data_IF_189078011622
#
_entry.id   IF_189078011622
#
_cell.length_a   1.000
_cell.length_b   1.000
_cell.length_c   1.000
_cell.angle_alpha   90.00
_cell.angle_beta   90.00
_cell.angle_gamma   90.00
#
_symmetry.space_group_name_H-M   'P 1'
#
loop_
_entity.id
_entity.type
_entity.pdbx_description
1 polymer ?
#
# COMPACT_ATOMS: atom_id res chain seq x y z
N UNK A 1 0.68 -31.13 -0.54
CA UNK A 1 0.48 -29.52 -0.33
C UNK A 1 1.89 -29.19 -0.87
N UNK A 2 2.46 -28.34 -1.73
CA UNK A 2 3.72 -27.93 -1.47
C UNK A 2 3.45 -25.95 -1.07
N UNK A 3 4.26 -25.46 -0.70
CA UNK A 3 4.88 -23.92 -0.56
C UNK A 3 6.08 -23.67 -0.95
N UNK A 4 6.09 -23.11 -2.01
CA UNK A 4 7.30 -22.55 -2.61
C UNK A 4 7.83 -21.00 -1.99
N UNK A 5 9.14 -21.00 -1.58
CA UNK A 5 9.73 -19.98 -1.87
C UNK A 5 10.61 -19.11 -2.30
N UNK A 6 9.57 -19.14 -4.19
CA UNK A 6 10.62 -18.59 -5.16
C UNK A 6 12.19 -18.92 -5.08
N UNK A 7 12.65 -18.24 -6.00
CA UNK A 7 13.68 -18.44 -6.73
C UNK A 7 14.57 -17.47 -6.21
N UNK A 8 14.14 -16.09 -5.14
CA UNK A 8 15.05 -15.63 -4.29
C UNK A 8 15.18 -16.50 -2.43
N UNK A 9 16.17 -15.34 -1.86
CA UNK A 9 16.47 -15.62 -0.64
C UNK A 9 15.15 -15.99 -0.01
N UNK A 10 14.87 -16.97 0.40
CA UNK A 10 13.33 -17.13 1.32
C UNK A 10 14.37 -18.19 2.85
N UNK A 11 13.04 -18.27 3.78
CA UNK A 11 13.40 -19.10 5.19
C UNK A 11 11.97 -19.76 4.91
N UNK A 12 12.29 -21.08 5.14
CA UNK A 12 10.98 -21.89 5.38
C UNK A 12 10.98 -22.64 6.30
N UNK A 13 9.95 -22.97 7.20
CA UNK A 13 10.20 -23.39 8.78
C UNK A 13 8.92 -24.36 8.76
N UNK A 14 9.04 -25.55 8.85
CA UNK A 14 7.58 -26.67 9.22
C UNK A 14 7.41 -27.13 11.13
N UNK A 15 6.60 -26.91 11.45
CA UNK A 15 6.07 -27.26 12.73
C UNK A 15 4.65 -28.14 12.90
N UNK A 16 5.30 -29.22 12.47
CA UNK A 16 4.14 -30.20 12.38
C UNK A 16 3.59 -30.23 13.78
N UNK A 17 4.26 -30.32 15.31
CA UNK A 17 2.97 -29.99 16.56
C UNK A 17 1.92 -28.44 16.19
N UNK A 18 2.06 -28.05 15.82
CA UNK A 18 1.19 -26.68 15.42
C UNK A 18 0.48 -27.22 14.26
N UNK A 19 1.18 -27.75 13.27
CA UNK A 19 0.35 -27.73 11.97
C UNK A 19 0.69 -26.57 10.97
N UNK A 20 1.40 -26.32 10.93
CA UNK A 20 2.12 -24.91 10.50
C UNK A 20 3.32 -25.23 9.65
N UNK A 21 3.06 -23.97 8.68
CA UNK A 21 4.60 -23.67 8.01
C UNK A 21 4.55 -22.14 7.65
N UNK A 22 5.63 -21.57 8.56
CA UNK A 22 6.16 -20.14 8.41
C UNK A 22 7.46 -19.99 7.70
N UNK A 23 7.63 -18.77 7.23
CA UNK A 23 8.91 -18.33 7.17
C UNK A 23 9.07 -16.86 6.59
N UNK A 24 9.86 -16.70 5.50
CA UNK A 24 9.81 -14.88 4.76
C UNK A 24 10.02 -15.55 3.26
N UNK A 25 10.43 -14.67 2.72
CA UNK A 25 10.48 -13.91 1.31
C UNK A 25 11.29 -13.05 0.84
N UNK A 26 12.08 -12.12 0.19
CA UNK A 26 12.64 -11.48 -0.38
C UNK A 26 11.71 -10.98 -1.40
N UNK A 27 11.25 -9.70 -0.92
CA UNK A 27 10.13 -8.89 -1.77
C UNK A 27 11.41 -7.47 -2.46
N UNK A 28 11.74 -7.52 -3.20
CA UNK A 28 12.68 -6.94 -4.07
C UNK A 28 12.25 -5.76 -4.86
N UNK A 29 11.18 -6.07 -5.60
CA UNK A 29 11.12 -6.15 -7.10
C UNK A 29 10.29 -4.43 -7.38
N UNK A 30 10.03 -3.82 -5.72
CA UNK A 30 9.32 -2.66 -5.92
C UNK A 30 9.89 -1.44 -4.68
N UNK A 31 10.87 -2.08 -4.45
CA UNK A 31 11.52 -1.01 -3.07
C UNK A 31 12.89 -0.43 -3.48
N UNK A 32 13.32 0.82 -3.95
CA UNK A 32 14.58 1.35 -4.68
C UNK A 32 15.38 1.61 -3.71
N UNK A 33 15.18 1.34 -2.26
CA UNK A 33 16.37 1.74 -0.99
C UNK A 33 16.38 0.39 0.07
N UNK A 34 15.52 -0.28 -0.13
CA UNK A 34 15.41 -1.36 1.03
C UNK A 34 16.17 -2.68 0.18
N UNK A 35 17.28 -3.24 0.72
CA UNK A 35 18.16 -4.53 0.20
C UNK A 35 17.39 -5.63 1.18
N UNK A 36 16.59 -4.88 2.09
CA UNK A 36 15.60 -6.29 3.18
C UNK A 36 14.10 -6.24 3.64
N UNK A 37 13.72 -5.47 2.20
CA UNK A 37 12.24 -5.79 2.13
C UNK A 37 11.65 -7.36 2.40
N UNK A 38 11.27 -7.51 3.53
CA UNK A 38 10.92 -9.05 3.19
C UNK A 38 9.11 -9.54 3.49
N UNK A 39 8.32 -10.38 2.89
CA UNK A 39 7.02 -11.04 3.32
C UNK A 39 7.51 -11.86 4.33
N UNK A 40 7.13 -12.01 4.99
CA UNK A 40 6.72 -13.29 6.41
C UNK A 40 5.68 -13.33 6.34
N UNK A 41 5.92 -14.52 6.15
CA UNK A 41 3.79 -15.71 5.73
C UNK A 41 3.76 -16.71 7.44
N UNK A 42 2.97 -17.20 7.48
CA UNK A 42 2.02 -18.21 8.28
C UNK A 42 0.93 -18.77 7.69
N UNK A 43 0.93 -20.35 7.59
CA UNK A 43 -0.04 -21.05 7.35
C UNK A 43 -0.42 -21.74 7.90
N UNK A 44 -1.66 -21.97 8.31
CA UNK A 44 -1.98 -23.11 9.37
C UNK A 44 -2.82 -23.91 9.30
N UNK A 45 -2.57 -25.39 9.26
CA UNK A 45 -3.62 -26.67 8.65
C UNK A 45 -4.58 -26.93 10.65
N UNK A 46 -6.06 -27.74 9.86
CA UNK A 46 -6.93 -27.65 10.65
C UNK A 46 -6.21 -29.44 10.74
N UNK A 47 -5.02 -30.07 9.94
CA UNK A 47 -5.05 -31.49 10.65
C UNK A 47 -3.77 -31.82 10.20
N UNK A 48 -3.28 -32.86 11.28
CA UNK A 48 -2.06 -32.68 11.10
C UNK A 48 -1.37 -33.78 9.94
N UNK A 49 0.19 -33.34 10.11
CA UNK A 49 0.83 -33.54 8.65
C UNK A 49 1.41 -35.19 8.70
N UNK A 50 1.23 -36.34 7.78
CA UNK A 50 1.38 -37.52 8.05
C UNK A 50 2.60 -37.50 7.27
N UNK A 51 2.86 -36.99 6.51
CA UNK A 51 4.68 -36.81 5.70
C UNK A 51 5.25 -35.06 6.07
N UNK A 52 6.39 -34.91 5.96
CA UNK A 52 6.68 -33.59 5.38
C UNK A 52 8.16 -33.76 4.92
N UNK A 53 8.51 -32.13 4.47
CA UNK A 53 10.30 -32.06 4.16
C UNK A 53 10.13 -31.19 3.12
N UNK A 54 11.56 -30.97 2.84
CA UNK A 54 11.83 -29.55 2.02
C UNK A 54 12.07 -30.03 0.77
N UNK A 55 12.56 -28.87 -0.08
CA UNK A 55 13.42 -29.20 -1.64
C UNK A 55 14.24 -27.49 -1.38
N UNK A 56 15.06 -27.82 -2.37
CA UNK A 56 15.91 -26.76 -2.91
C UNK A 56 16.34 -26.64 -4.45
N UNK A 57 15.66 -26.04 -4.84
CA UNK A 57 15.45 -26.21 -6.42
C UNK A 57 16.47 -25.96 -7.47
N UNK A 58 17.47 -25.16 -6.39
CA UNK A 58 19.26 -25.22 -7.21
C UNK A 58 19.97 -26.34 -7.33
N UNK A 59 19.56 -27.48 -6.87
CA UNK A 59 20.06 -28.58 -6.19
C UNK A 59 20.01 -29.59 -6.92
N UNK A 60 17.98 -29.59 -7.17
CA UNK A 60 17.41 -30.66 -7.15
C UNK A 60 17.31 -31.64 -6.26
N UNK A 61 17.57 -30.87 -5.26
CA UNK A 61 17.70 -32.27 -4.16
C UNK A 61 16.32 -31.89 -3.25
N UNK A 62 15.96 -32.96 -2.37
CA UNK A 62 14.83 -33.29 -2.05
C UNK A 62 15.20 -34.11 -0.61
N UNK A 63 14.88 -33.07 0.72
CA UNK A 63 15.08 -33.52 2.30
C UNK A 63 14.09 -33.55 3.40
N UNK A 64 13.73 -35.18 3.16
CA UNK A 64 12.32 -35.72 4.13
C UNK A 64 12.89 -35.24 5.62
N UNK A 65 11.88 -34.58 6.36
CA UNK A 65 11.46 -34.40 7.53
C UNK A 65 12.41 -33.51 8.45
N UNK A 66 13.50 -32.70 6.72
CA UNK A 66 13.91 -31.46 7.30
C UNK A 66 12.74 -30.25 7.45
N UNK A 67 13.38 -29.86 8.90
CA UNK A 67 12.11 -28.64 9.82
C UNK A 67 12.63 -27.40 9.16
N UNK A 68 13.63 -26.70 8.73
CA UNK A 68 13.96 -25.61 8.42
C UNK A 68 15.41 -25.28 7.17
N UNK A 69 14.95 -24.63 6.43
CA UNK A 69 15.80 -24.22 5.76
C UNK A 69 16.01 -22.95 5.18
N UNK A 70 16.91 -22.30 5.09
CA UNK A 70 17.49 -20.79 4.53
C UNK A 70 18.41 -20.65 3.13
N UNK A 71 17.90 -20.05 2.15
CA UNK A 71 18.78 -19.91 0.88
C UNK A 71 17.72 -19.29 -0.49
N UNK A 72 17.91 -20.01 -1.84
CA UNK A 72 17.38 -19.52 -2.61
C UNK A 72 16.98 -20.96 -2.84
N UNK A 73 15.53 -20.67 -3.43
CA UNK A 73 14.71 -21.50 -4.24
C UNK A 73 14.11 -22.85 -3.14
N UNK A 74 13.83 -22.66 -1.64
CA UNK A 74 13.42 -23.24 -1.00
C UNK A 74 12.73 -23.37 -0.86
N UNK A 75 11.59 -25.13 -0.89
CA UNK A 75 10.14 -24.89 -0.74
C UNK A 75 10.05 -26.00 0.11
N UNK A 76 8.69 -26.30 0.68
CA UNK A 76 8.44 -27.23 1.65
C UNK A 76 6.89 -27.97 1.00
N UNK A 77 7.12 -29.25 1.13
CA UNK A 77 6.02 -30.35 0.95
C UNK A 77 5.18 -30.99 2.53
N UNK A 78 3.90 -30.80 2.38
CA UNK A 78 3.42 -31.55 3.47
C UNK A 78 2.11 -32.46 2.66
N UNK A 79 2.21 -33.88 3.56
CA UNK A 79 1.25 -34.65 3.21
C UNK A 79 0.13 -34.98 4.57
N UNK A 80 -0.76 -35.39 3.79
CA UNK A 80 -2.21 -35.52 4.65
C UNK A 80 -2.60 -36.63 4.24
N UNK A 81 -3.19 -37.54 5.37
CA UNK A 81 -3.83 -38.54 4.33
C UNK A 81 -4.92 -38.57 3.61
N UNK A 82 -4.56 -39.77 2.63
CA UNK A 82 -5.23 -39.47 1.62
C UNK A 82 -6.54 -39.35 1.82
N UNK A 83 -7.50 -38.68 0.85
CA UNK A 83 -8.98 -38.65 0.95
C UNK A 83 -9.34 -37.58 2.09
N UNK A 84 -8.68 -37.41 3.04
CA UNK A 84 -8.58 -35.86 3.99
C UNK A 84 -9.37 -34.56 3.13
N UNK A 85 -10.26 -34.42 4.14
CA UNK A 85 -10.49 -32.59 3.60
C UNK A 85 -9.75 -31.82 4.39
N UNK A 86 -8.79 -31.03 4.01
CA UNK A 86 -8.12 -29.88 4.81
C UNK A 86 -7.97 -28.85 4.48
N UNK A 87 -8.78 -28.07 6.04
CA UNK A 87 -8.98 -26.13 5.42
C UNK A 87 -7.25 -25.48 5.71
N UNK A 88 -6.83 -24.51 5.43
CA UNK A 88 -5.42 -23.88 5.72
C UNK A 88 -6.30 -22.66 5.71
N UNK A 89 -5.69 -21.74 6.36
CA UNK A 89 -5.79 -20.19 7.17
C UNK A 89 -4.09 -20.02 6.77
N UNK A 90 -4.32 -18.39 6.08
CA UNK A 90 -2.96 -17.97 5.85
C UNK A 90 -2.66 -16.44 6.32
N UNK A 91 -1.84 -15.60 6.54
CA UNK A 91 -1.41 -14.49 6.58
C UNK A 91 -0.16 -14.48 6.46
N UNK A 92 -0.11 -13.07 6.20
CA UNK A 92 1.22 -12.48 5.86
C UNK A 92 1.59 -11.21 6.93
N UNK A 93 3.05 -10.91 6.79
CA UNK A 93 3.50 -9.18 7.52
C UNK A 93 4.61 -9.09 6.82
N UNK A 94 4.55 -7.91 6.62
CA UNK A 94 5.91 -6.94 6.31
C UNK A 94 6.77 -7.01 7.72
N UNK A 95 6.88 -7.15 8.91
CA UNK A 95 7.25 -6.92 10.29
C UNK A 95 8.23 -7.85 10.87
N UNK A 96 7.29 -9.18 11.30
CA UNK A 96 7.71 -10.36 11.65
C UNK A 96 7.14 -11.64 11.10
N UNK A 97 7.74 -12.71 11.94
CA UNK A 97 7.04 -14.21 11.41
C UNK A 97 5.81 -14.45 12.27
N UNK A 98 6.62 -13.90 13.49
CA UNK A 98 5.77 -13.19 14.65
C UNK A 98 4.33 -12.29 14.82
N UNK A 99 4.45 -11.39 13.67
CA UNK A 99 3.59 -10.46 13.70
C UNK A 99 2.38 -11.04 12.60
N UNK A 100 2.85 -11.86 11.63
CA UNK A 100 2.27 -12.45 10.41
C UNK A 100 0.99 -13.67 11.69
N UNK A 101 1.60 -14.24 12.71
CA UNK A 101 0.99 -15.44 13.73
C UNK A 101 -0.26 -14.33 14.05
N UNK A 102 0.12 -13.06 14.57
CA UNK A 102 -0.68 -12.21 15.35
C UNK A 102 -2.09 -11.83 14.47
N UNK A 103 -1.53 -11.60 13.10
CA UNK A 103 -2.92 -11.00 11.95
C UNK A 103 -3.22 -12.27 11.55
N UNK A 104 -2.87 -13.45 11.44
CA UNK A 104 -3.55 -14.53 11.30
C UNK A 104 -4.58 -14.64 12.64
N UNK A 105 -4.65 -14.56 13.78
CA UNK A 105 -5.27 -15.07 14.57
C UNK A 105 -6.13 -13.46 14.88
N UNK A 106 -5.80 -12.54 14.57
CA UNK A 106 -7.02 -11.31 14.49
C UNK A 106 -7.67 -11.28 13.68
N UNK A 107 -7.60 -11.84 12.41
CA UNK A 107 -8.30 -11.34 11.07
C UNK A 107 -9.01 -13.15 10.81
N UNK A 108 -8.76 -14.19 11.00
CA UNK A 108 -8.80 -15.42 10.73
C UNK A 108 -9.45 -16.28 11.95
N UNK A 109 -8.90 -15.95 13.19
CA UNK A 109 -8.84 -16.69 14.33
C UNK A 109 -10.23 -16.86 14.65
N UNK A 110 -11.30 -16.32 14.95
CA UNK A 110 -12.18 -16.58 15.16
C UNK A 110 -13.36 -16.92 14.28
N UNK A 111 -12.66 -17.08 12.76
CA UNK A 111 -13.80 -17.86 11.93
C UNK A 111 -13.39 -19.74 12.20
N UNK A 112 -14.49 -20.50 11.92
CA UNK A 112 -14.69 -21.73 12.20
C UNK A 112 -14.33 -22.53 10.98
N UNK A 113 -14.19 -21.97 9.85
CA UNK A 113 -14.66 -22.32 8.52
C UNK A 113 -14.49 -21.43 7.40
N UNK A 114 -13.78 -21.87 6.34
CA UNK A 114 -14.09 -20.98 4.83
C UNK A 114 -15.48 -20.36 4.74
N UNK A 115 -16.66 -21.03 5.11
CA UNK A 115 -18.01 -20.82 4.96
C UNK A 115 -18.35 -19.33 5.79
N UNK A 116 -18.09 -19.47 7.18
CA UNK A 116 -17.66 -18.42 7.95
C UNK A 116 -17.01 -16.87 7.40
N UNK A 117 -15.96 -16.87 7.04
CA UNK A 117 -15.14 -16.30 6.25
C UNK A 117 -15.46 -15.73 5.63
N UNK A 118 -16.18 -16.30 4.55
CA UNK A 118 -16.94 -15.87 3.40
C UNK A 118 -18.62 -14.70 3.25
N UNK A 119 -19.07 -15.59 4.98
CA UNK A 119 -20.34 -14.65 5.38
C UNK A 119 -19.81 -13.37 6.00
N UNK A 120 -18.51 -13.35 6.56
CA UNK A 120 -17.72 -11.83 7.32
C UNK A 120 -17.44 -11.03 5.93
N UNK A 121 -17.09 -11.64 5.29
CA UNK A 121 -16.43 -10.85 4.08
C UNK A 121 -17.40 -10.42 3.18
N UNK A 122 -19.24 -11.16 3.28
CA UNK A 122 -20.12 -10.74 2.14
C UNK A 122 -20.61 -9.37 2.90
N UNK A 123 -20.81 -9.62 4.39
CA UNK A 123 -21.21 -8.16 5.16
C UNK A 123 -20.04 -7.27 5.23
N UNK A 124 -18.63 -7.70 5.28
CA UNK A 124 -17.93 -5.87 5.22
C UNK A 124 -18.30 -5.78 4.06
N UNK A 125 -17.95 -6.34 3.18
CA UNK A 125 -18.25 -5.75 1.72
C UNK A 125 -20.12 -4.54 1.61
N UNK A 126 -21.00 -5.72 2.07
CA UNK A 126 -22.13 -5.04 1.98
C UNK A 126 -22.67 -3.82 2.68
N UNK A 127 -21.19 -3.71 3.84
CA UNK A 127 -21.58 -2.31 4.69
C UNK A 127 -21.09 -1.77 4.24
N UNK A 128 -19.94 -1.51 3.05
CA UNK A 128 -18.88 -0.88 2.47
C UNK A 128 -19.46 -0.01 0.98
N UNK A 129 -20.39 -1.08 0.55
CA UNK A 129 -21.15 -0.38 -0.52
C UNK A 129 -22.82 0.13 -0.26
N UNK A 130 -23.43 -0.46 0.43
CA UNK A 130 -24.43 0.16 1.23
C UNK A 130 -24.11 1.61 1.73
N UNK A 131 -23.17 2.27 1.88
CA UNK A 131 -22.84 3.88 1.73
C UNK A 131 -23.27 4.87 0.69
N UNK A 132 -23.86 3.72 -0.29
CA UNK A 132 -24.54 3.92 -1.64
C UNK A 132 -25.59 3.84 -1.76
N UNK A 133 -26.79 4.05 -1.61
CA UNK A 133 -27.78 3.25 -2.21
C UNK A 133 -28.62 3.83 -3.23
N UNK A 134 -28.99 3.09 -4.10
CA UNK A 134 -29.21 3.74 -5.62
C UNK A 134 -30.59 2.60 -5.83
N UNK A 135 -31.68 3.56 -5.95
CA UNK A 135 -33.25 3.01 -6.25
C UNK A 135 -33.48 3.42 -8.22
N UNK A 136 -34.16 2.53 -8.51
CA UNK A 136 -34.22 2.66 -10.34
C UNK A 136 -33.59 2.35 -10.84
N UNK A 137 -33.96 1.65 -12.60
CA UNK A 137 -32.99 1.54 -13.18
C UNK A 137 -33.10 0.29 -13.47
N UNK A 138 -32.16 -0.54 -14.55
CA UNK A 138 -32.27 -1.68 -14.83
C UNK A 138 -31.34 -2.76 -13.91
N UNK A 139 -31.15 -4.33 -13.99
CA UNK A 139 -30.79 -4.88 -13.28
C UNK A 139 -28.83 -4.90 -13.76
N UNK A 140 -28.78 -4.48 -14.59
CA UNK A 140 -27.64 -4.48 -15.60
C UNK A 140 -27.19 -3.14 -15.16
N UNK A 141 -27.74 -1.87 -15.13
CA UNK A 141 -27.15 -0.82 -14.80
C UNK A 141 -26.62 -0.83 -13.06
N UNK A 142 -27.85 -1.43 -12.29
CA UNK A 142 -27.38 -2.11 -10.86
C UNK A 142 -26.00 -2.23 -10.70
N UNK A 143 -25.82 -3.48 -11.54
CA UNK A 143 -25.01 -4.43 -11.55
C UNK A 143 -23.32 -3.48 -12.01
N UNK A 144 -23.43 -2.56 -12.42
CA UNK A 144 -22.60 -1.49 -13.56
C UNK A 144 -21.90 -0.75 -12.25
N UNK A 145 -22.95 0.27 -12.02
CA UNK A 145 -22.85 0.87 -11.12
C UNK A 145 -22.05 0.40 -9.30
N UNK A 146 -22.35 -1.21 -9.04
CA UNK A 146 -22.10 -1.65 -7.70
C UNK A 146 -20.64 -2.03 -8.36
N UNK A 147 -20.54 -2.94 -9.39
CA UNK A 147 -19.22 -3.08 -9.82
C UNK A 147 -18.00 -1.75 -10.04
N UNK A 148 -18.49 -0.84 -10.39
CA UNK A 148 -17.93 0.26 -10.44
C UNK A 148 -17.24 0.64 -9.10
N UNK A 149 -18.57 0.88 -8.21
CA UNK A 149 -18.31 1.22 -6.56
C UNK A 149 -17.40 -0.01 -5.50
N UNK A 150 -17.35 -1.28 -5.92
CA UNK A 150 -16.06 -2.31 -5.72
C UNK A 150 -15.19 -1.65 -5.96
N UNK A 151 -14.71 -1.46 -7.47
CA UNK A 151 -13.58 -1.60 -8.15
C UNK A 151 -12.97 -0.57 -7.61
N UNK A 152 -13.61 0.70 -7.19
CA UNK A 152 -12.96 2.30 -6.69
C UNK A 152 -12.84 1.97 -5.33
N UNK A 153 -13.24 0.89 -4.37
CA UNK A 153 -12.55 0.55 -2.76
C UNK A 153 -11.33 -0.53 -3.12
N UNK A 154 -11.16 -0.79 -4.33
CA UNK A 154 -10.07 -2.21 -4.09
C UNK A 154 -8.59 -1.41 -3.46
N UNK A 155 -8.64 -0.25 -4.08
CA UNK A 155 -7.43 0.75 -4.02
C UNK A 155 -7.03 1.81 -3.05
N UNK A 156 -6.57 2.22 -2.31
CA UNK A 156 -5.60 2.17 -1.94
C UNK A 156 -5.55 1.06 -0.87
N UNK A 157 -4.42 0.21 -0.88
CA UNK A 157 -4.01 -1.25 -0.01
C UNK A 157 -3.49 -0.34 1.37
N UNK A 158 -4.52 -1.06 2.78
CA UNK A 158 -4.05 -0.92 4.09
C UNK A 158 -2.22 -1.57 4.13
N UNK A 159 -1.21 -1.01 3.94
CA UNK A 159 0.12 -1.50 4.01
C UNK A 159 0.66 -1.06 5.81
N UNK A 160 -0.18 -1.30 6.93
CA UNK A 160 -0.09 -1.13 8.67
C UNK A 160 -0.78 -2.42 8.64
N UNK A 161 -0.38 -3.23 9.48
CA UNK A 161 -0.61 -4.06 10.84
C UNK A 161 -1.32 -4.06 12.11
N UNK A 162 -1.43 -5.00 12.74
CA UNK A 162 -2.17 -4.33 14.32
C UNK A 162 -1.53 -5.10 15.15
N UNK A 163 -0.66 -4.71 16.16
CA UNK A 163 -0.17 -5.23 17.54
C UNK A 163 -1.08 -6.05 18.02
N UNK A 164 -1.08 -6.94 18.99
CA UNK A 164 -1.40 -7.87 19.74
C UNK A 164 -2.73 -6.75 20.76
N UNK A 165 -1.94 -5.92 20.98
CA UNK A 165 -3.39 -5.04 21.32
C UNK A 165 -4.12 -3.77 20.77
N UNK A 166 -4.22 -4.48 19.42
CA UNK A 166 -4.69 -3.83 18.55
C UNK A 166 -4.51 -2.36 17.62
N UNK A 167 -3.28 -2.03 18.42
CA UNK A 167 -2.81 -0.43 17.89
C UNK A 167 -2.05 -0.81 16.55
N UNK A 168 -2.54 0.06 15.42
CA UNK A 168 -1.69 -0.29 14.39
C UNK A 168 -0.18 0.32 14.38
N UNK A 169 0.36 0.01 13.38
CA UNK A 169 1.68 -0.38 13.15
C UNK A 169 2.14 -0.64 11.81
N UNK A 170 3.44 -0.27 11.40
CA UNK A 170 4.29 -0.83 9.79
C UNK A 170 5.35 -0.57 9.82
N UNK A 171 5.91 -1.39 8.61
CA UNK A 171 7.42 -1.43 8.08
C UNK A 171 7.05 -0.23 7.24
N UNK A 172 8.18 0.77 7.20
CA UNK A 172 8.27 1.60 6.39
C UNK A 172 8.85 1.31 4.90
N UNK A 173 7.55 1.46 3.78
CA UNK A 173 8.64 1.00 2.35
C UNK A 173 9.91 2.04 2.21
N UNK A 174 9.34 3.06 2.73
CA UNK A 174 10.44 4.41 2.39
C UNK A 174 11.84 4.67 3.21
N UNK A 175 11.96 4.05 3.89
CA UNK A 175 13.05 4.02 5.12
C UNK A 175 13.38 2.54 5.84
N UNK A 176 12.51 1.78 5.37
CA UNK A 176 12.90 0.07 6.10
C UNK A 176 12.62 0.25 7.90
N UNK A 177 12.26 1.11 8.08
CA UNK A 177 11.66 1.37 9.95
C UNK A 177 10.48 0.87 10.38
N UNK A 178 10.43 0.36 11.71
CA UNK A 178 8.68 0.06 11.80
C UNK A 178 8.31 1.44 12.77
N UNK A 179 7.16 2.16 12.54
CA UNK A 179 6.65 3.21 13.04
C UNK A 179 5.55 2.41 13.49
N UNK A 180 4.42 3.19 14.35
CA UNK A 180 3.09 3.41 14.81
C UNK A 180 2.57 3.94 13.73
N UNK A 181 1.26 4.01 13.88
CA UNK A 181 0.20 4.53 12.93
C UNK A 181 -0.61 3.33 11.79
N UNK A 182 -0.79 4.50 10.56
CA UNK A 182 -1.20 3.82 9.61
C UNK A 182 -0.18 4.12 8.54
N UNK A 183 -0.08 2.91 7.52
CA UNK A 183 0.57 3.91 5.97
C UNK A 183 -0.82 3.00 4.83
N UNK A 184 -0.51 3.74 3.71
CA UNK A 184 -1.21 2.64 2.90
C UNK A 184 -0.18 2.93 1.32
N UNK A 185 -0.77 2.11 0.71
CA UNK A 185 0.26 2.01 -0.68
C UNK A 185 -0.73 1.82 -1.95
N UNK A 186 -0.05 1.13 -3.25
CA UNK A 186 -0.68 0.77 -4.47
C UNK A 186 -1.57 1.60 -4.90
N UNK A 187 -1.32 2.98 -5.27
CA UNK A 187 -1.96 3.85 -5.57
C UNK A 187 -1.12 5.09 -6.08
N UNK A 188 -1.12 5.34 -7.59
CA UNK A 188 -0.73 5.83 -8.63
C UNK A 188 -1.55 7.39 -8.40
N UNK A 189 -0.91 8.85 -7.86
CA UNK A 189 -1.82 9.69 -7.92
C UNK A 189 -2.31 10.45 -9.46
N UNK A 190 -1.57 10.30 -10.10
CA UNK A 190 -1.54 11.14 -11.68
C UNK A 190 -3.22 10.37 -11.74
N UNK A 191 -3.49 9.15 -11.82
CA UNK A 191 -5.11 8.70 -11.99
C UNK A 191 -6.01 8.89 -11.05
N UNK A 192 -5.88 8.88 -9.85
CA UNK A 192 -6.84 9.04 -8.77
C UNK A 192 -7.12 10.19 -7.96
N UNK A 193 -6.64 11.38 -8.08
CA UNK A 193 -7.01 12.75 -8.12
C UNK A 193 -7.82 12.99 -8.49
N UNK A 194 -8.17 12.51 -9.70
CA UNK A 194 -9.54 12.99 -10.48
C UNK A 194 -10.42 13.00 -10.05
N UNK A 195 -10.91 11.26 -9.77
CA UNK A 195 -12.14 11.19 -8.94
C UNK A 195 -11.98 9.93 -7.69
N UNK A 196 -11.10 9.27 -7.95
CA UNK A 196 -11.43 8.29 -6.85
C UNK A 196 -10.98 8.45 -5.20
N UNK A 197 -9.67 9.40 -5.04
CA UNK A 197 -9.85 10.04 -3.62
C UNK A 197 -10.89 11.56 -3.85
N UNK A 198 -11.69 12.11 -4.65
CA UNK A 198 -12.60 13.26 -4.42
C UNK A 198 -14.11 11.84 -3.87
N UNK A 199 -14.00 11.21 -4.09
CA UNK A 199 -15.26 10.52 -3.96
C UNK A 199 -14.99 9.20 -2.33
N UNK A 200 -13.69 9.08 -2.43
CA UNK A 200 -13.80 8.07 -0.74
C UNK A 200 -13.30 9.68 0.14
N UNK A 201 -12.97 10.80 0.03
CA UNK A 201 -13.20 11.59 0.41
C UNK A 201 -14.21 12.32 1.42
N UNK A 202 -15.58 11.65 0.56
CA UNK A 202 -17.35 11.99 0.89
C UNK A 202 -17.19 10.50 1.87
N UNK A 203 -17.30 9.02 0.55
CA UNK A 203 -17.34 7.93 1.34
C UNK A 203 -16.73 7.77 2.57
N UNK A 204 -15.58 7.62 2.83
CA UNK A 204 -15.21 7.25 3.80
C UNK A 204 -13.64 8.55 4.65
N UNK A 205 -14.12 9.32 4.98
CA UNK A 205 -13.52 10.80 5.57
C UNK A 205 -12.56 10.68 6.70
N UNK A 206 -12.45 9.65 7.67
CA UNK A 206 -11.78 9.00 8.73
C UNK A 206 -10.63 8.49 8.04
N UNK A 207 -11.03 7.46 6.97
CA UNK A 207 -9.89 6.25 6.01
C UNK A 207 -9.16 7.56 6.13
N UNK A 208 -9.56 8.36 5.10
CA UNK A 208 -8.62 9.29 4.45
C UNK A 208 -7.64 10.43 4.66
N UNK A 209 -8.64 10.81 5.93
CA UNK A 209 -7.75 11.58 6.91
C UNK A 209 -6.04 10.72 7.69
N UNK A 210 -6.70 9.64 7.81
CA UNK A 210 -5.60 8.39 8.06
C UNK A 210 -4.13 8.72 7.42
N UNK A 211 -4.90 8.69 5.60
CA UNK A 211 -4.19 8.37 3.98
C UNK A 211 -3.36 9.64 4.39
N UNK A 212 -3.43 11.10 4.66
CA UNK A 212 -3.33 12.06 4.03
C UNK A 212 -2.06 12.39 5.53
N UNK A 213 -2.03 11.57 6.74
CA UNK A 213 -1.04 11.45 7.82
C UNK A 213 0.21 10.48 7.13
N UNK A 214 -0.56 9.63 6.33
CA UNK A 214 0.67 8.94 6.05
C UNK A 214 1.63 9.45 4.80
N UNK A 215 0.97 10.14 4.11
CA UNK A 215 1.37 10.98 3.02
C UNK A 215 2.57 11.88 3.70
N UNK A 216 2.28 12.52 5.00
CA UNK A 216 3.11 13.28 5.43
C UNK A 216 4.17 12.72 6.32
N UNK A 217 3.88 11.08 6.94
CA UNK A 217 5.02 10.68 7.25
C UNK A 217 5.87 9.88 6.32
N UNK A 218 5.41 9.69 5.07
CA UNK A 218 6.18 9.14 3.59
C UNK A 218 7.59 10.69 3.88
N UNK A 219 6.80 11.37 3.14
CA UNK A 219 7.39 12.83 3.48
C UNK A 219 8.45 12.63 4.41
N UNK A 220 8.39 12.61 5.74
CA UNK A 220 9.24 12.67 6.87
C UNK A 220 10.43 11.41 6.86
N UNK A 221 9.89 10.23 6.36
CA UNK A 221 10.76 9.11 5.76
C UNK A 221 11.81 8.98 5.15
N UNK A 222 11.47 9.72 4.06
CA UNK A 222 12.06 9.84 2.60
C UNK A 222 12.67 11.41 1.98
N UNK A 223 12.03 12.14 3.02
CA UNK A 223 11.89 13.62 2.23
C UNK A 223 11.21 13.94 1.07
N UNK A 224 10.60 13.23 0.60
CA UNK A 224 9.70 13.36 -0.21
C UNK A 224 8.17 13.00 -0.29
N UNK A 225 7.11 14.19 -0.72
CA UNK A 225 6.36 13.45 -0.87
C UNK A 225 6.04 12.20 -2.06
N UNK A 226 5.19 11.31 -1.76
CA UNK A 226 5.14 9.83 -2.77
C UNK A 226 3.91 10.91 -4.16
N UNK A 227 4.49 10.19 -5.10
CA UNK A 227 3.45 10.48 -6.38
C UNK A 227 3.25 9.30 -7.03
N UNK A 228 3.53 7.72 -6.49
CA UNK A 228 3.25 6.62 -7.03
C UNK A 228 3.51 5.45 -6.36
N UNK A 229 3.28 5.25 -5.24
CA UNK A 229 3.61 4.25 -4.03
C UNK A 229 3.09 2.66 -4.22
N UNK A 230 4.26 1.52 -4.38
CA UNK A 230 4.00 0.61 -5.03
C UNK A 230 4.96 -0.37 -4.36
N UNK A 231 5.54 -0.85 -2.78
CA UNK A 231 4.86 -0.35 -1.47
C UNK A 231 5.41 1.22 -1.53
N UNK A 232 6.32 1.75 -2.03
CA UNK A 232 7.60 2.52 -1.57
C UNK A 232 6.84 3.54 -3.26
N UNK A 233 8.06 4.74 -3.25
CA UNK A 233 7.90 5.43 -4.01
C UNK A 233 8.50 4.57 -5.54
N UNK A 234 8.10 4.50 -6.60
CA UNK A 234 8.32 4.13 -7.75
C UNK A 234 8.79 4.93 -8.84
N UNK A 235 8.65 6.01 -9.04
CA UNK A 235 9.07 7.15 -9.35
C UNK A 235 8.25 7.68 -10.96
N UNK A 236 7.11 7.19 -10.65
CA UNK A 236 5.73 7.31 -12.13
C UNK A 236 5.42 8.31 -12.29
N UNK A 237 5.06 8.81 -13.71
CA UNK A 237 4.07 9.63 -14.38
C UNK A 237 4.75 10.80 -13.82
N UNK A 238 3.91 11.93 -13.91
CA UNK A 238 3.95 13.72 -14.42
C UNK A 238 3.62 14.60 -12.64
N UNK A 239 3.78 15.09 -12.86
CA UNK A 239 3.31 16.27 -11.57
C UNK A 239 3.54 15.72 -9.73
N UNK A 240 3.58 16.53 -8.56
CA UNK A 240 3.20 15.43 -7.49
C UNK A 240 1.69 16.25 -6.94
N UNK A 241 0.94 15.07 -7.50
CA UNK A 241 -0.81 15.03 -6.83
C UNK A 241 -0.72 14.74 -5.39
N UNK A 242 0.08 14.43 -4.99
CA UNK A 242 -0.23 14.57 -3.43
C UNK A 242 -0.88 16.04 -2.60
N UNK A 243 -0.32 17.04 -3.59
CA UNK A 243 -0.59 18.00 -3.15
C UNK A 243 -2.40 17.95 -3.29
N UNK A 244 -2.82 17.90 -4.77
CA UNK A 244 -4.34 17.60 -4.51
C UNK A 244 -4.99 16.66 -3.98
N UNK A 245 -4.27 15.80 -3.84
CA UNK A 245 -5.40 14.85 -2.02
C UNK A 245 -5.36 15.84 -0.78
N UNK A 246 -4.29 16.48 -0.70
CA UNK A 246 -4.07 16.97 0.57
C UNK A 246 -5.18 18.26 0.69
N UNK A 247 -5.07 19.34 -0.24
CA UNK A 247 -6.26 20.13 -0.54
C UNK A 247 -7.22 19.82 -0.91
N UNK A 248 -7.95 18.98 -1.41
CA UNK A 248 -8.68 18.19 -1.85
C UNK A 248 -9.70 17.86 0.35
N UNK A 249 -8.60 17.32 0.43
CA UNK A 249 -8.87 16.53 1.64
C UNK A 249 -9.29 17.59 2.72
N UNK A 250 -8.97 19.03 2.64
CA UNK A 250 -8.61 19.78 3.82
C UNK A 250 -9.96 20.84 3.38
N UNK A 251 -10.51 20.81 1.66
CA UNK A 251 -11.52 21.72 1.03
C UNK A 251 -12.89 20.80 1.36
N UNK A 252 -13.20 20.11 1.65
CA UNK A 252 -14.34 18.48 2.20
C UNK A 252 -14.04 18.39 3.73
N UNK A 253 -13.24 19.26 4.49
CA UNK A 253 -13.61 19.30 5.67
C UNK A 253 -12.76 18.24 6.47
N UNK A 254 -11.87 17.27 5.87
CA UNK A 254 -10.83 16.41 6.95
C UNK A 254 -9.93 17.17 7.43
N UNK A 255 -10.10 17.59 8.98
CA UNK A 255 -9.23 18.52 9.50
C UNK A 255 -8.28 17.50 10.60
N UNK A 256 -7.67 16.36 10.32
CA UNK A 256 -7.15 15.24 11.21
C UNK A 256 -5.14 15.47 10.30
N UNK A 257 -4.95 16.02 9.68
CA UNK A 257 -3.69 16.57 9.26
C UNK A 257 -3.02 17.64 9.60
N UNK A 258 -2.10 17.91 9.62
CA UNK A 258 -1.27 19.36 9.62
C UNK A 258 -1.00 20.22 8.25
N UNK A 259 -1.70 21.25 8.14
CA UNK A 259 -1.82 21.43 6.62
C UNK A 259 -0.46 22.57 6.51
N UNK A 260 -0.09 22.98 7.43
CA UNK A 260 1.68 23.86 7.61
C UNK A 260 2.35 22.90 7.12
N UNK A 261 2.77 21.13 7.80
CA UNK A 261 2.82 20.60 7.30
C UNK A 261 3.20 19.98 5.73
N UNK A 262 1.81 20.22 5.61
CA UNK A 262 1.96 19.78 3.81
C UNK A 262 2.20 20.93 3.09
N UNK A 263 2.16 21.93 3.34
CA UNK A 263 2.65 23.26 2.46
C UNK A 263 3.75 23.13 2.37
N UNK A 264 4.52 23.14 3.51
CA UNK A 264 6.03 22.90 3.35
C UNK A 264 6.69 21.93 2.94
N UNK A 265 5.76 20.67 2.74
CA UNK A 265 6.00 19.39 2.21
C UNK A 265 6.44 19.67 0.59
N UNK A 266 5.02 20.18 -0.08
CA UNK A 266 5.02 20.80 -1.17
C UNK A 266 6.07 21.60 -1.27
N UNK A 267 6.18 22.54 -0.97
CA UNK A 267 7.09 23.61 -1.48
C UNK A 267 8.54 22.90 -1.60
N UNK A 268 8.89 21.53 -0.96
CA UNK A 268 10.03 21.53 -1.07
C UNK A 268 10.01 20.31 -2.11
N UNK A 269 8.84 19.97 -2.68
CA UNK A 269 8.63 19.19 -3.78
C UNK A 269 8.82 20.16 -5.59
N UNK A 270 7.94 21.02 -4.87
CA UNK A 270 8.10 22.20 -6.06
C UNK A 270 9.24 23.09 -6.29
N UNK A 271 10.21 23.24 -5.54
CA UNK A 271 11.39 23.71 -5.60
C UNK A 271 13.14 23.19 -5.58
N UNK A 272 12.53 21.96 -6.32
CA UNK A 272 13.96 20.89 -6.13
C UNK A 272 13.63 19.94 -7.04
N UNK A 273 14.83 19.42 -7.18
CA UNK A 273 14.66 18.00 -8.13
C UNK A 273 14.77 16.58 -7.45
N UNK A 274 14.32 16.16 -7.53
CA UNK A 274 13.97 14.76 -6.85
C UNK A 274 15.47 13.67 -7.17
N UNK A 275 15.05 12.24 -6.06
CA UNK A 275 16.23 11.63 -6.52
C UNK A 275 15.69 10.80 -7.72
N UNK A 276 14.69 10.69 -7.96
CA UNK A 276 13.78 9.37 -8.82
C UNK A 276 13.23 10.09 -10.17
N UNK A 277 14.28 10.52 -11.29
CA UNK A 277 13.64 10.70 -12.30
C UNK A 277 12.45 11.58 -12.69
N UNK A 278 12.27 12.27 -11.64
CA UNK A 278 11.18 13.59 -11.85
C UNK A 278 10.06 13.23 -11.62
N UNK A 279 9.23 12.20 -10.62
CA UNK A 279 8.47 11.67 -10.42
C UNK A 279 8.13 12.73 -8.70
N UNK A 280 9.25 12.70 -8.07
CA UNK A 280 9.77 13.81 -6.86
C UNK A 280 10.27 14.29 -6.87
N UNK A 281 9.59 15.47 -6.69
CA UNK A 281 10.10 16.64 -7.19
C UNK A 281 9.93 17.45 -8.63
N UNK A 282 10.93 19.08 -8.78
CA UNK A 282 10.01 18.98 -10.03
C UNK A 282 11.34 18.83 -10.76
N UNK A 283 11.58 17.72 -12.03
CA UNK A 283 12.05 18.13 -13.27
C UNK A 283 12.25 19.76 -14.23
N UNK A 284 13.46 20.27 -13.77
CA UNK A 284 13.43 21.84 -15.27
C UNK A 284 12.73 22.75 -14.11
N UNK A 285 12.63 22.34 -13.04
CA UNK A 285 11.85 23.50 -11.95
C UNK A 285 12.18 25.24 -11.75
N UNK A 286 13.48 25.34 -12.15
CA UNK A 286 13.96 26.36 -12.20
C UNK A 286 13.71 27.09 -13.71
N UNK A 287 13.74 26.42 -14.89
CA UNK A 287 13.02 27.00 -15.60
C UNK A 287 11.60 26.77 -15.95
N UNK A 288 11.00 26.27 -15.35
CA UNK A 288 9.72 26.59 -15.00
C UNK A 288 9.18 27.70 -14.10
N UNK A 289 9.91 28.12 -13.23
CA UNK A 289 10.03 29.27 -12.40
C UNK A 289 10.11 31.00 -12.83
N UNK A 290 11.40 30.23 -13.91
CA UNK A 290 11.47 31.59 -14.46
C UNK A 290 10.83 32.03 -15.97
N UNK A 291 10.45 30.74 -16.68
CA UNK A 291 9.91 30.87 -17.68
C UNK A 291 8.17 31.24 -17.76
N UNK A 292 7.84 30.16 -16.95
CA UNK A 292 6.44 29.94 -16.53
C UNK A 292 6.22 29.00 -17.29
N UNK A 293 7.20 27.76 -17.68
CA UNK A 293 6.90 27.21 -18.45
C UNK A 293 8.23 25.68 -18.37
N UNK A 294 7.90 24.50 -18.71
CA UNK A 294 8.86 23.84 -19.21
C UNK A 294 9.41 23.56 -20.24
N UNK A 295 10.71 23.81 -20.70
CA UNK A 295 11.44 24.46 -22.46
C UNK A 295 11.86 22.77 -22.55
N UNK A 296 11.03 22.94 -24.27
CA UNK A 296 11.53 21.78 -25.50
C UNK A 296 12.86 22.92 -25.89
N UNK A 297 13.88 21.48 -26.12
CA UNK A 297 13.89 19.71 -26.03
C UNK A 297 14.33 19.19 -25.24
N UNK A 298 14.33 20.13 -24.07
CA UNK A 298 15.55 19.37 -22.65
C UNK A 298 13.84 18.13 -22.02
N UNK A 299 12.94 18.79 -22.20
CA UNK A 299 11.94 17.42 -21.71
C UNK A 299 10.94 17.13 -22.85
N UNK A 300 10.95 15.84 -23.47
CA UNK A 300 9.99 15.17 -23.65
C UNK A 300 8.29 14.98 -23.55
N UNK A 301 8.25 15.44 -22.54
CA UNK A 301 7.00 15.92 -21.55
C UNK A 301 6.80 17.25 -21.43
N UNK A 302 7.39 18.37 -22.43
CA UNK A 302 7.24 19.52 -21.24
C UNK A 302 5.94 20.24 -21.33
N UNK A 303 5.05 19.91 -21.79
CA UNK A 303 3.93 20.65 -22.46
C UNK A 303 2.75 19.72 -21.11
N UNK A 304 2.85 18.21 -21.10
CA UNK A 304 2.32 17.67 -20.01
C UNK A 304 3.37 17.87 -18.75
N UNK A 305 4.05 18.25 -18.31
CA UNK A 305 4.81 18.80 -17.19
C UNK A 305 4.42 20.08 -16.89
N UNK A 306 4.14 21.16 -17.50
CA UNK A 306 3.95 22.45 -17.50
C UNK A 306 2.51 22.45 -16.94
N UNK A 307 1.42 21.86 -17.55
CA UNK A 307 0.27 21.78 -16.98
C UNK A 307 0.20 20.57 -15.69
N UNK A 308 0.81 20.02 -15.73
CA UNK A 308 0.60 18.96 -14.09
C UNK A 308 1.21 20.05 -13.21
N UNK A 309 2.25 21.18 -13.39
CA UNK A 309 2.87 21.78 -12.11
C UNK A 309 2.05 23.04 -12.01
N UNK A 310 1.45 23.47 -13.15
CA UNK A 310 0.66 24.48 -12.95
C UNK A 310 -1.01 24.23 -12.38
N UNK A 311 -1.26 23.03 -11.97
CA UNK A 311 -2.51 22.63 -11.44
C UNK A 311 -1.92 22.07 -10.05
N UNK A 312 -1.08 21.16 -10.09
CA UNK A 312 -0.18 21.03 -8.40
C UNK A 312 0.07 22.57 -7.57
N UNK A 313 0.36 23.92 -8.17
CA UNK A 313 0.75 24.67 -7.51
C UNK A 313 -0.71 25.86 -7.52
N UNK A 314 -1.48 25.42 -8.19
CA UNK A 314 -2.99 25.69 -7.83
C UNK A 314 -3.45 25.37 -6.48
N UNK A 315 -3.43 23.94 -6.23
CA UNK A 315 -3.95 23.20 -5.35
C UNK A 315 -3.12 23.32 -3.75
N UNK A 316 -1.68 23.88 -3.94
CA UNK A 316 -1.11 24.28 -3.29
C UNK A 316 -1.58 25.80 -2.79
N UNK A 317 -1.85 26.74 -3.57
CA UNK A 317 -1.89 28.30 -3.40
C UNK A 317 -3.90 28.15 -2.78
N UNK A 318 -4.63 26.76 -3.00
CA UNK A 318 -6.12 26.65 -2.55
C UNK A 318 -5.66 26.23 -0.97
N UNK A 319 -4.83 25.60 -0.68
CA UNK A 319 -4.77 25.06 0.20
C UNK A 319 -4.27 26.56 1.50
N UNK A 320 -2.88 26.76 1.14
CA UNK A 320 -2.08 28.12 1.26
C UNK A 320 -3.68 29.17 1.80
N UNK A 321 -4.61 29.20 0.70
CA UNK A 321 -5.40 30.50 0.72
C UNK A 321 -6.79 30.05 1.93
N UNK A 322 -6.95 28.46 2.24
CA UNK A 322 -7.96 28.04 3.26
C UNK A 322 -7.66 27.98 4.60
N UNK A 323 -6.13 28.29 4.79
CA UNK A 323 -5.69 27.77 6.11
C UNK A 323 -4.90 29.34 6.33
N UNK A 324 -5.11 30.13 5.58
CA UNK A 324 -4.63 32.10 6.29
C UNK A 324 -3.21 32.31 5.99
N UNK A 325 -2.69 31.10 5.43
CA UNK A 325 -0.91 30.92 5.14
C UNK A 325 -0.41 32.32 3.62
N UNK A 326 -0.84 33.48 4.29
CA UNK A 326 0.06 34.27 3.14
C UNK A 326 1.41 34.00 2.33
N UNK A 327 2.30 33.39 3.25
CA UNK A 327 3.34 33.39 2.46
C UNK A 327 3.20 32.18 1.56
N UNK A 328 2.78 30.75 1.53
CA UNK A 328 2.81 30.07 0.44
C UNK A 328 1.18 30.47 -0.40
N UNK A 329 0.36 31.12 -0.50
CA UNK A 329 -0.10 32.08 -1.06
C UNK A 329 0.87 32.90 -2.48
N UNK A 330 2.03 33.10 -1.72
CA UNK A 330 2.72 34.11 -2.56
C UNK A 330 4.26 33.10 -3.41
N UNK A 331 3.64 31.90 -2.73
CA UNK A 331 5.09 30.99 -3.13
C UNK A 331 4.45 30.33 -4.49
N UNK A 332 2.64 29.87 -4.22
CA UNK A 332 2.29 29.44 -5.06
C UNK A 332 1.44 30.15 -6.07
N UNK A 333 1.53 31.42 -6.47
CA UNK A 333 0.35 32.19 -7.05
C UNK A 333 0.56 32.00 -8.33
#
# INVERSE_FOLDING_TARGET
>A
LVIDGYTDMSEIKIDPAKRQISGWVNNQRFVNNSKTFRSYFVVQFDKAFEDYGMWENQKDEIYPKKLEGEGKGYGAYIKFKKGSKVQAKAASSYISAEQAVITLNDELGKDKNLEATKIRGHKTWNELLNRIQVEGGTDEQMKTFYSCLFRANLFSRKFYERKANGEPYYYSPYDGKVYDGYMYTDNGFWDTFRSQFPLTNILHPTMQGRYMNALLAAQEQCGWLPSWSAPGETGGMLGNHSISLLADAWAKGIRTFDPEKALKAYAHEAMNKGPWGGANGRGFWKEYFELGYVPYPESMGSSAQTMEYAYDDFCGYQLAKMTGNKHYQEVFA
#
